data_IF_257956991081
#
_entry.id   IF_257956991081
#
_cell.length_a   1.000
_cell.length_b   1.000
_cell.length_c   1.000
_cell.angle_alpha   90.00
_cell.angle_beta   90.00
_cell.angle_gamma   90.00
#
_symmetry.space_group_name_H-M   'P 1'
#
loop_
_entity.id
_entity.type
_entity.pdbx_description
1 polymer ?
#
# COMPACT_ATOMS: atom_id res chain seq x y z
N UNK A 1 -26.27 -3.23 0.33
CA UNK A 1 -25.21 -3.73 1.29
C UNK A 1 -25.27 -5.00 0.91
N UNK A 2 -24.58 -5.77 0.35
CA UNK A 2 -24.06 -7.38 0.29
C UNK A 2 -24.10 -7.86 0.75
N UNK A 3 -25.03 -8.85 1.54
CA UNK A 3 -24.84 -9.94 2.56
C UNK A 3 -23.94 -10.74 2.73
N UNK A 4 -22.91 -11.05 1.74
CA UNK A 4 -21.50 -11.55 2.46
C UNK A 4 -20.67 -10.58 3.43
N UNK A 5 -21.27 -9.16 2.61
CA UNK A 5 -20.50 -8.21 4.42
C UNK A 5 -20.88 -8.31 5.71
N UNK A 6 -22.08 -8.15 5.25
CA UNK A 6 -22.69 -8.61 6.64
C UNK A 6 -22.32 -9.50 7.62
N UNK A 7 -22.20 -10.98 6.79
CA UNK A 7 -21.94 -12.64 7.50
C UNK A 7 -20.51 -11.88 8.20
N UNK A 8 -19.29 -11.25 7.62
CA UNK A 8 -17.92 -11.18 7.62
C UNK A 8 -18.35 -10.00 8.63
N UNK A 9 -19.00 -9.23 9.20
CA UNK A 9 -19.47 -8.17 10.47
C UNK A 9 -19.75 -8.51 10.87
N UNK A 10 -20.84 -9.73 11.33
CA UNK A 10 -21.08 -10.00 12.39
C UNK A 10 -20.41 -11.36 13.18
N UNK A 11 -19.31 -12.36 12.11
CA UNK A 11 -18.60 -12.65 12.65
C UNK A 11 -17.46 -12.41 13.06
N UNK A 12 -16.74 -11.41 12.69
CA UNK A 12 -15.61 -10.16 12.85
C UNK A 12 -16.24 -9.64 14.53
N UNK A 13 -17.18 -9.59 14.65
CA UNK A 13 -18.28 -8.28 15.92
C UNK A 13 -17.97 -9.61 17.37
N UNK A 14 -18.80 -11.12 16.63
CA UNK A 14 -18.06 -12.07 17.58
C UNK A 14 -17.71 -12.24 18.11
N UNK A 15 -16.04 -12.46 17.20
CA UNK A 15 -15.13 -12.88 17.70
C UNK A 15 -14.14 -11.48 18.84
N UNK A 16 -14.69 -10.15 18.67
CA UNK A 16 -13.95 -9.39 19.07
C UNK A 16 -14.83 -9.67 20.66
N UNK A 17 -16.23 -9.81 20.74
CA UNK A 17 -16.90 -9.83 22.19
C UNK A 17 -16.46 -11.17 22.69
N UNK A 18 -15.97 -12.29 22.11
CA UNK A 18 -15.22 -13.37 22.73
C UNK A 18 -13.89 -12.99 23.73
N UNK A 19 -13.23 -12.36 22.85
CA UNK A 19 -11.84 -11.80 23.18
C UNK A 19 -11.59 -10.65 24.72
N UNK A 20 -12.79 -10.25 24.39
CA UNK A 20 -13.05 -9.90 26.49
C UNK A 20 -12.50 -10.69 27.24
N UNK A 21 -13.68 -11.91 26.86
CA UNK A 21 -13.20 -12.90 28.13
C UNK A 21 -12.17 -14.06 27.74
N UNK A 22 -11.20 -14.15 27.02
CA UNK A 22 -9.78 -14.68 26.97
C UNK A 22 -8.70 -14.33 27.30
N UNK A 23 -8.07 -15.10 28.20
CA UNK A 23 -6.64 -14.99 28.44
C UNK A 23 -5.23 -14.20 27.53
N UNK A 24 -4.52 -12.83 27.56
CA UNK A 24 -4.03 -12.24 26.62
C UNK A 24 -3.71 -13.04 25.06
N UNK A 25 -2.80 -13.76 25.46
CA UNK A 25 -2.28 -14.62 24.51
C UNK A 25 -2.96 -14.94 23.20
N UNK A 26 -4.65 -15.29 23.84
CA UNK A 26 -5.66 -15.47 23.15
C UNK A 26 -6.09 -14.80 22.14
N UNK A 27 -6.26 -13.46 22.75
CA UNK A 27 -6.39 -11.33 22.23
C UNK A 27 -5.69 -11.75 21.07
N UNK A 28 -4.01 -11.59 21.21
CA UNK A 28 -3.30 -11.70 20.06
C UNK A 28 -3.42 -12.44 19.18
N UNK A 29 -3.80 -13.43 19.45
CA UNK A 29 -3.73 -14.35 17.95
C UNK A 29 -5.18 -14.44 17.44
N UNK A 30 -6.03 -14.03 17.91
CA UNK A 30 -7.48 -13.67 17.18
C UNK A 30 -7.41 -11.89 16.52
N UNK A 31 -6.66 -11.27 16.70
CA UNK A 31 -6.80 -10.19 16.80
C UNK A 31 -5.46 -10.55 15.17
N UNK A 32 -4.30 -11.49 15.32
CA UNK A 32 -3.85 -11.35 14.09
C UNK A 32 -4.51 -12.11 12.91
N UNK A 33 -5.44 -12.50 13.39
CA UNK A 33 -6.16 -14.14 12.09
C UNK A 33 -7.37 -12.41 11.42
N UNK A 34 -8.12 -11.84 12.52
CA UNK A 34 -8.74 -10.59 11.79
C UNK A 34 -8.18 -9.88 10.91
N UNK A 35 -6.46 -9.21 11.12
CA UNK A 35 -6.00 -8.49 10.63
C UNK A 35 -5.34 -9.43 8.93
N UNK A 36 -5.19 -10.48 9.12
CA UNK A 36 -5.12 -11.55 7.95
C UNK A 36 -6.02 -11.48 6.86
N UNK A 37 -7.15 -11.54 7.73
CA UNK A 37 -8.34 -11.97 6.89
C UNK A 37 -8.75 -10.31 6.08
N UNK A 38 -8.39 -9.37 6.97
CA UNK A 38 -8.40 -7.52 6.25
C UNK A 38 -7.78 -7.50 5.06
N UNK A 39 -6.25 -8.35 5.25
CA UNK A 39 -5.18 -7.85 4.56
C UNK A 39 -5.38 -9.04 3.16
N UNK A 40 -6.12 -9.83 3.34
CA UNK A 40 -6.63 -10.86 2.09
C UNK A 40 -7.96 -10.44 1.09
N UNK A 41 -8.56 -9.09 2.36
CA UNK A 41 -9.59 -8.60 0.97
C UNK A 41 -9.27 -8.11 0.26
N UNK A 42 -7.88 -6.75 0.92
CA UNK A 42 -7.18 -5.91 0.19
C UNK A 42 -6.37 -6.45 -0.74
N UNK A 43 -5.87 -7.09 -0.64
CA UNK A 43 -5.36 -7.87 -2.26
C UNK A 43 -6.35 -8.65 -2.88
N UNK A 44 -7.39 -9.08 -2.82
CA UNK A 44 -8.26 -9.75 -3.53
C UNK A 44 -8.84 -8.64 -4.40
N UNK A 45 -8.86 -7.35 -3.52
CA UNK A 45 -9.71 -5.88 -4.44
C UNK A 45 -8.68 -5.62 -5.03
N UNK A 46 -7.29 -5.54 -5.25
CA UNK A 46 -6.28 -4.71 -5.88
C UNK A 46 -5.51 -5.30 -6.88
N UNK A 47 -5.11 -6.98 -6.58
CA UNK A 47 -4.28 -7.86 -6.98
C UNK A 47 -4.66 -7.79 -8.65
N UNK A 48 -5.84 -8.27 -9.14
CA UNK A 48 -6.16 -8.54 -10.56
C UNK A 48 -5.90 -6.94 -11.39
N UNK A 49 -6.02 -5.77 -10.88
CA UNK A 49 -5.38 -4.62 -11.94
C UNK A 49 -4.26 -4.50 -11.76
N UNK A 50 -3.81 -4.68 -10.35
CA UNK A 50 -2.00 -4.34 -9.95
C UNK A 50 -1.15 -5.49 -10.68
N UNK A 51 -1.75 -6.67 -11.35
CA UNK A 51 -1.03 -8.01 -12.41
C UNK A 51 -1.07 -7.08 -13.58
N UNK A 52 -2.41 -6.76 -14.36
CA UNK A 52 -2.54 -6.19 -15.65
C UNK A 52 -1.08 -4.99 -15.70
N UNK A 53 -0.94 -4.14 -14.21
CA UNK A 53 -0.40 -3.04 -14.80
C UNK A 53 0.90 -2.91 -14.34
N UNK A 54 1.79 -3.77 -14.12
CA UNK A 54 2.88 -3.88 -13.66
C UNK A 54 3.46 -5.04 -14.66
N UNK A 55 2.71 -5.74 -15.68
CA UNK A 55 2.85 -6.14 -16.48
C UNK A 55 3.50 -5.03 -17.55
N UNK A 56 2.34 -4.10 -17.57
CA UNK A 56 2.22 -3.38 -18.67
C UNK A 56 3.48 -2.22 -18.51
N UNK A 57 4.02 -2.24 -17.43
CA UNK A 57 5.19 -1.30 -17.28
C UNK A 57 6.60 -1.93 -16.87
N UNK A 58 6.81 -3.47 -17.16
CA UNK A 58 7.67 -4.27 -16.76
C UNK A 58 8.28 -4.59 -15.28
N UNK A 59 7.35 -4.32 -14.34
CA UNK A 59 6.95 -4.77 -12.94
C UNK A 59 6.94 -5.89 -12.30
N UNK A 60 8.13 -5.98 -10.99
CA UNK A 60 7.41 -7.08 -10.33
C UNK A 60 5.99 -7.01 -9.72
N UNK A 61 4.80 -8.03 -10.35
CA UNK A 61 3.37 -7.29 -9.54
C UNK A 61 2.98 -7.32 -7.84
N UNK A 62 4.66 -8.48 -7.54
CA UNK A 62 4.74 -8.61 -5.58
C UNK A 62 5.08 -7.32 -5.16
N UNK A 63 6.20 -6.79 -6.11
CA UNK A 63 6.54 -5.36 -5.22
C UNK A 63 5.68 -4.38 -5.78
N UNK A 64 5.00 -4.33 -6.60
CA UNK A 64 3.93 -3.22 -6.74
C UNK A 64 3.31 -3.50 -5.74
N UNK A 65 2.45 -4.65 -5.26
CA UNK A 65 1.69 -4.68 -4.15
C UNK A 65 2.33 -4.59 -2.75
N UNK A 66 3.51 -4.51 -2.62
CA UNK A 66 4.08 -4.38 -1.27
C UNK A 66 4.27 -3.29 -0.84
N UNK A 67 4.31 -2.26 -2.17
CA UNK A 67 4.44 -0.83 -1.93
C UNK A 67 3.13 -0.19 -1.30
N UNK A 68 1.87 -1.20 -2.43
CA UNK A 68 0.50 -0.24 -2.12
C UNK A 68 0.09 -0.77 -0.85
N UNK A 69 0.56 -1.88 -0.44
CA UNK A 69 0.20 -2.23 1.30
C UNK A 69 1.40 -1.48 2.48
N UNK A 70 2.15 -0.92 1.73
CA UNK A 70 3.24 0.12 2.91
C UNK A 70 2.19 1.32 2.73
N UNK A 71 1.97 1.82 1.75
CA UNK A 71 1.62 3.43 1.30
C UNK A 71 0.11 3.51 2.29
N UNK A 72 -0.28 2.45 1.84
CA UNK A 72 -1.89 2.51 2.38
C UNK A 72 -2.01 1.81 3.61
N UNK A 73 -1.53 1.13 3.94
CA UNK A 73 -0.96 1.13 5.87
C UNK A 73 -2.51 -0.75 5.35
N UNK A 74 -2.16 -1.36 4.31
CA UNK A 74 -3.65 -2.42 4.07
C UNK A 74 -4.70 -1.74 4.01
N UNK A 75 -4.89 -0.93 2.63
CA UNK A 75 -5.92 -0.06 2.51
C UNK A 75 -6.35 0.27 3.89
N UNK A 76 -6.23 0.61 5.05
CA UNK A 76 -6.41 1.28 6.14
C UNK A 76 -6.84 2.88 6.30
N UNK A 77 -5.21 3.52 4.89
CA UNK A 77 -5.59 5.28 4.90
C UNK A 77 -6.55 5.80 4.24
N UNK A 78 -7.15 6.94 4.87
CA UNK A 78 -8.14 7.56 4.69
C UNK A 78 -8.18 8.25 3.12
N UNK A 79 -6.74 8.33 2.73
CA UNK A 79 -6.13 8.81 1.02
C UNK A 79 -7.23 7.87 0.12
N UNK A 80 -6.82 6.33 1.10
CA UNK A 80 -6.83 5.05 -0.08
C UNK A 80 -8.19 4.62 0.18
N UNK A 81 -9.37 4.90 1.61
CA UNK A 81 -10.51 3.92 0.73
C UNK A 81 -11.17 5.13 0.53
N UNK A 82 -11.28 7.05 0.95
CA UNK A 82 -11.95 7.97 0.81
C UNK A 82 -12.04 8.47 -0.64
N UNK A 83 -10.60 8.60 -1.14
CA UNK A 83 -9.94 9.84 -2.25
C UNK A 83 -9.44 8.62 -3.68
N UNK A 84 -9.11 6.92 -2.79
CA UNK A 84 -8.47 6.24 -3.90
C UNK A 84 -7.20 6.93 -4.30
N UNK A 85 -6.17 7.58 -3.68
CA UNK A 85 -4.87 7.81 -3.77
C UNK A 85 -4.08 6.36 -3.01
N UNK A 86 -3.57 5.91 -3.61
CA UNK A 86 -3.00 4.12 -3.82
C UNK A 86 -1.14 4.99 -2.89
N UNK A 87 -0.87 6.24 -2.59
CA UNK A 87 0.49 5.88 -2.93
C UNK A 87 0.94 7.77 -2.94
N UNK A 88 -0.16 8.40 -1.52
CA UNK A 88 0.24 9.83 -1.29
C UNK A 88 0.30 10.57 -2.53
N UNK A 89 -0.12 10.46 -3.23
CA UNK A 89 0.44 11.31 -5.01
C UNK A 89 0.01 12.63 -4.48
N UNK A 90 0.88 13.93 -4.60
CA UNK A 90 0.15 14.85 -4.47
C UNK A 90 -0.55 15.29 -5.53
N UNK A 91 -1.00 16.36 -5.49
CA UNK A 91 -2.24 17.31 -6.47
C UNK A 91 -1.27 17.94 -7.40
N UNK A 92 -0.97 17.76 -8.53
CA UNK A 92 -0.91 18.82 -9.66
C UNK A 92 -2.46 19.70 -10.07
N UNK A 93 -1.93 20.89 -10.84
CA UNK A 93 -2.57 22.09 -10.99
C UNK A 93 -3.76 21.16 -12.05
N UNK A 94 -4.60 22.15 -11.37
CA UNK A 94 -6.12 21.87 -12.07
C UNK A 94 -6.72 20.49 -11.98
N UNK A 95 -5.83 19.57 -10.85
CA UNK A 95 -6.54 18.22 -10.38
C UNK A 95 -7.50 18.34 -9.26
N UNK A 96 -8.66 17.78 -8.82
CA UNK A 96 -9.51 17.46 -7.65
C UNK A 96 -8.36 17.10 -6.83
N UNK A 97 -8.31 17.62 -5.52
CA UNK A 97 -7.44 17.17 -4.53
C UNK A 97 -8.37 17.60 -3.07
N UNK A 98 -7.74 16.59 -1.78
CA UNK A 98 -7.68 17.01 -0.90
C UNK A 98 -6.94 17.55 0.23
N UNK A 99 -7.23 18.60 1.26
CA UNK A 99 -5.85 19.01 1.73
C UNK A 99 -5.86 18.68 3.12
N UNK A 100 -4.31 17.57 3.61
CA UNK A 100 -4.00 17.51 4.49
C UNK A 100 -3.00 17.99 5.56
N UNK A 101 -3.39 18.35 6.54
CA UNK A 101 -2.06 18.56 7.52
C UNK A 101 -1.16 17.34 7.70
N UNK A 102 0.41 17.46 7.67
CA UNK A 102 1.19 16.65 7.49
C UNK A 102 2.23 17.35 7.65
N UNK A 103 3.09 16.61 8.58
CA UNK A 103 4.65 16.74 9.27
C UNK A 103 5.59 16.56 7.65
N UNK A 104 6.16 17.88 7.46
CA UNK A 104 7.58 17.31 6.30
C UNK A 104 8.12 18.13 7.10
N UNK A 105 9.97 17.48 6.83
CA UNK A 105 10.97 17.55 7.40
C UNK A 105 11.96 18.09 6.45
N UNK A 106 12.63 19.15 6.81
CA UNK A 106 13.97 19.39 5.64
C UNK A 106 15.23 18.51 5.81
N UNK A 107 16.34 18.90 5.36
CA UNK A 107 17.37 18.06 5.11
C UNK A 107 18.28 18.06 6.26
N UNK A 108 17.80 18.91 6.97
CA UNK A 108 18.31 19.21 8.93
C UNK A 108 17.83 18.85 9.56
N UNK A 109 16.69 17.97 9.23
CA UNK A 109 15.70 16.77 10.49
C UNK A 109 14.63 17.87 11.21
N UNK A 110 15.00 19.12 10.91
CA UNK A 110 13.42 20.15 11.36
C UNK A 110 12.12 20.10 10.70
N UNK A 111 11.71 19.95 11.31
CA UNK A 111 9.85 18.67 11.40
C UNK A 111 8.66 20.50 11.05
N UNK A 112 7.77 20.49 10.25
CA UNK A 112 6.77 21.46 10.28
C UNK A 112 5.56 20.73 10.06
N UNK A 113 4.78 21.24 10.63
CA UNK A 113 3.46 21.11 10.06
C UNK A 113 2.93 21.89 8.85
N UNK A 114 2.71 21.27 8.12
CA UNK A 114 2.01 21.83 6.46
C UNK A 114 0.46 21.32 5.78
N UNK A 115 -0.18 22.24 5.40
CA UNK A 115 -1.11 21.67 4.31
C UNK A 115 -0.37 21.07 3.42
N UNK A 116 -0.87 19.68 2.54
CA UNK A 116 -0.26 19.54 1.58
C UNK A 116 -1.37 18.77 0.80
N UNK A 117 -1.84 19.39 -0.74
CA UNK A 117 -2.95 18.40 -1.62
C UNK A 117 -2.35 17.58 -1.86
N UNK A 118 -3.38 16.39 -1.65
CA UNK A 118 -3.08 15.06 -2.16
C UNK A 118 -4.50 14.99 -3.64
N UNK A 119 -3.92 14.32 -4.37
CA UNK A 119 -5.01 14.29 -5.69
C UNK A 119 -6.09 13.20 -4.88
N UNK A 120 -7.12 13.21 -6.07
CA UNK A 120 -8.34 12.80 -5.55
C UNK A 120 -8.71 12.34 -6.98
N UNK A 121 -9.31 10.58 -7.24
CA UNK A 121 -9.62 9.97 -8.04
C UNK A 121 -10.99 9.14 -8.29
N UNK A 122 -10.98 8.95 -9.38
CA UNK A 122 -12.99 8.91 -9.63
C UNK A 122 -13.36 6.91 -9.05
N UNK A 123 -12.64 6.45 -8.78
CA UNK A 123 -12.25 5.03 -8.75
C UNK A 123 -10.89 4.64 -8.36
N UNK A 124 -10.93 3.30 -7.63
CA UNK A 124 -9.54 2.45 -7.68
C UNK A 124 -8.55 2.50 -8.41
N UNK A 125 -9.07 2.17 -9.63
CA UNK A 125 -8.60 1.77 -10.77
C UNK A 125 -7.69 3.24 -10.95
N UNK A 126 -8.38 4.21 -11.53
CA UNK A 126 -7.38 5.68 -11.69
C UNK A 126 -6.29 5.70 -10.52
N UNK A 127 -6.31 5.38 -9.45
CA UNK A 127 -5.83 5.47 -8.51
C UNK A 127 -4.60 4.46 -8.45
N UNK A 128 -4.72 3.23 -8.69
CA UNK A 128 -3.57 2.32 -8.89
C UNK A 128 -2.89 2.46 -10.21
N UNK A 129 -3.69 3.35 -11.30
CA UNK A 129 -2.93 3.93 -13.11
C UNK A 129 -1.92 5.40 -11.93
N UNK A 130 -2.18 6.15 -11.69
CA UNK A 130 -1.45 7.32 -10.95
C UNK A 130 -0.14 6.81 -10.22
N UNK A 131 -0.63 5.53 -9.52
CA UNK A 131 0.47 4.99 -8.74
C UNK A 131 1.64 4.01 -9.73
N UNK A 132 1.28 3.48 -10.67
CA UNK A 132 1.94 3.30 -12.03
C UNK A 132 3.14 4.22 -12.23
N UNK A 133 2.54 5.17 -12.88
CA UNK A 133 3.39 6.42 -13.09
C UNK A 133 4.28 7.01 -12.43
N UNK A 134 4.49 6.63 -11.16
CA UNK A 134 5.38 6.34 -10.17
C UNK A 134 6.97 6.14 -10.80
N UNK A 135 6.54 4.67 -10.69
CA UNK A 135 7.26 3.66 -11.43
C UNK A 135 7.87 3.57 -12.81
N UNK A 136 7.19 4.55 -13.58
CA UNK A 136 7.88 4.59 -15.39
C UNK A 136 7.87 6.27 -15.46
N UNK A 137 8.29 7.02 -14.26
CA UNK A 137 8.96 8.14 -14.46
C UNK A 137 10.33 8.50 -14.76
N UNK A 138 11.30 9.23 -15.29
CA UNK A 138 11.97 9.13 -16.41
C UNK A 138 13.63 8.43 -15.12
N UNK A 139 13.42 8.48 -14.04
CA UNK A 139 14.31 8.19 -13.11
C UNK A 139 14.10 6.73 -13.07
N UNK A 140 13.25 6.19 -12.90
CA UNK A 140 12.76 4.58 -12.57
C UNK A 140 12.31 3.41 -13.78
N UNK A 141 11.79 3.82 -14.68
CA UNK A 141 11.52 3.67 -15.95
C UNK A 141 12.80 2.45 -16.45
N UNK A 142 13.99 3.12 -16.42
CA UNK A 142 15.33 1.80 -16.52
C UNK A 142 15.43 0.61 -15.79
N UNK A 143 14.75 0.40 -14.98
CA UNK A 143 14.79 -0.99 -13.89
C UNK A 143 13.70 -1.41 -14.74
N UNK A 144 12.41 -1.29 -15.49
CA UNK A 144 11.75 -2.23 -16.26
C UNK A 144 12.32 -3.59 -16.57
N UNK A 145 11.56 -4.27 -16.57
CA UNK A 145 12.08 -6.09 -17.42
C UNK A 145 13.73 -6.31 -17.00
N UNK A 146 14.19 -5.43 -15.97
CA UNK A 146 15.52 -5.99 -15.47
C UNK A 146 15.62 -7.48 -14.30
N UNK A 147 14.39 -7.74 -14.21
CA UNK A 147 13.74 -8.80 -13.16
C UNK A 147 12.33 -9.19 -13.10
N UNK A 148 12.20 -10.62 -12.63
CA UNK A 148 10.96 -11.07 -12.37
C UNK A 148 10.41 -10.98 -10.72
N UNK A 149 12.01 -10.95 -9.76
CA UNK A 149 11.83 -10.77 -8.83
C UNK A 149 11.30 -9.64 -7.98
N UNK A 150 10.12 -9.26 -6.84
CA UNK A 150 10.11 -8.22 -6.46
C UNK A 150 11.20 -7.72 -5.81
N UNK A 151 11.70 -8.82 -5.00
CA UNK A 151 13.66 -8.76 -4.06
C UNK A 151 14.14 -7.98 -4.40
N UNK A 152 14.68 -8.32 -5.60
CA UNK A 152 15.80 -8.00 -6.25
C UNK A 152 14.98 -7.00 -6.97
N UNK A 153 13.95 -6.69 -7.58
CA UNK A 153 13.43 -5.53 -7.94
C UNK A 153 13.68 -4.01 -6.60
N UNK A 154 13.42 -4.47 -5.95
CA UNK A 154 13.39 -3.62 -4.64
C UNK A 154 14.87 -2.63 -4.09
N UNK A 155 15.74 -3.39 -4.46
CA UNK A 155 16.69 -4.00 -4.35
C UNK A 155 17.98 -3.28 -5.39
N UNK A 156 17.27 -3.03 -6.46
CA UNK A 156 17.67 -2.42 -7.84
C UNK A 156 17.57 -0.83 -7.66
N UNK A 157 16.29 -0.79 -7.12
CA UNK A 157 15.63 0.75 -7.08
C UNK A 157 16.14 1.74 -5.91
N UNK A 158 16.18 1.14 -4.68
CA UNK A 158 17.17 1.61 -4.04
C UNK A 158 19.23 1.70 -4.09
N UNK A 159 19.23 0.66 -4.65
CA UNK A 159 20.69 1.10 -5.09
C UNK A 159 21.11 2.09 -6.37
N UNK A 160 19.97 2.49 -6.99
CA UNK A 160 20.14 3.55 -7.95
C UNK A 160 20.12 4.87 -7.62
N UNK A 161 20.62 5.80 -8.73
CA UNK A 161 20.96 7.46 -8.53
C UNK A 161 19.64 7.85 -9.21
N UNK A 162 18.56 8.92 -8.71
CA UNK A 162 18.53 8.50 -7.32
C UNK A 162 17.90 7.64 -6.70
N UNK A 163 17.83 7.14 -5.28
CA UNK A 163 17.16 6.28 -4.72
C UNK A 163 15.97 6.71 -4.83
N UNK A 164 15.13 5.39 -4.99
CA UNK A 164 13.76 5.71 -4.60
C UNK A 164 13.13 6.00 -3.37
N UNK A 165 13.83 5.92 -2.16
CA UNK A 165 13.07 6.16 -1.32
C UNK A 165 14.56 6.72 -0.18
N UNK A 166 14.11 7.80 0.68
CA UNK A 166 15.04 7.97 1.76
C UNK A 166 15.28 7.16 2.83
N UNK A 167 14.39 6.28 2.87
CA UNK A 167 14.58 5.41 3.97
C UNK A 167 15.28 4.49 4.54
N UNK A 168 16.72 4.23 4.45
CA UNK A 168 17.73 3.11 4.57
C UNK A 168 16.98 1.80 4.90
N UNK A 169 15.79 1.72 5.29
CA UNK A 169 14.92 0.34 5.76
C UNK A 169 14.37 -0.14 4.66
N UNK A 170 14.28 0.54 3.49
CA UNK A 170 12.88 0.88 2.78
C UNK A 170 12.94 -0.52 2.23
N UNK A 171 13.99 -1.00 1.80
CA UNK A 171 14.29 -2.79 0.79
C UNK A 171 13.64 -3.54 1.78
N UNK A 172 13.85 -3.34 3.12
CA UNK A 172 13.88 -4.97 4.38
C UNK A 172 12.72 -4.65 4.49
N UNK A 173 11.45 -3.34 4.75
CA UNK A 173 10.12 -3.16 4.58
C UNK A 173 9.54 -4.13 3.44
N UNK A 174 9.90 -3.83 2.25
CA UNK A 174 9.23 -4.12 0.91
C UNK A 174 9.55 -5.70 0.86
N UNK A 175 10.59 -6.26 1.84
CA UNK A 175 10.72 -7.63 1.28
C UNK A 175 10.03 -8.67 2.28
N UNK A 176 10.06 -8.28 3.63
CA UNK A 176 8.80 -8.59 4.96
C UNK A 176 7.51 -8.13 4.33
N UNK A 177 7.33 -7.45 3.43
CA UNK A 177 5.68 -7.09 3.30
C UNK A 177 5.28 -8.50 1.79
N UNK A 178 6.44 -8.37 0.57
CA UNK A 178 6.82 -9.57 -0.09
C UNK A 178 6.26 -11.12 0.56
N UNK A 179 6.96 -11.32 1.55
CA UNK A 179 6.95 -12.60 2.46
C UNK A 179 5.50 -12.77 2.55
N UNK A 180 5.06 -11.65 3.67
CA UNK A 180 3.58 -11.77 4.03
C UNK A 180 2.20 -11.96 3.15
N UNK A 181 2.82 -11.26 1.88
CA UNK A 181 1.67 -11.15 0.40
C UNK A 181 2.04 -13.06 0.33
N UNK A 182 3.20 -13.19 -0.39
CA UNK A 182 3.38 -14.67 -1.19
C UNK A 182 2.49 -15.46 0.10
N UNK A 183 2.82 -15.27 1.34
CA UNK A 183 2.01 -16.46 2.46
C UNK A 183 0.26 -16.33 2.62
N UNK A 184 -0.25 -15.06 2.31
CA UNK A 184 -1.66 -14.49 2.25
C UNK A 184 -1.72 -15.33 0.89
N UNK A 185 -1.73 -15.66 0.09
CA UNK A 185 -1.93 -15.54 -1.21
C UNK A 185 -1.81 -17.17 -2.26
N UNK A 186 -0.90 -17.69 -1.05
CA UNK A 186 -0.51 -19.07 -1.30
C UNK A 186 -1.86 -20.37 -0.80
#
# INVERSE_FOLDING_TARGET
MDKKKIYIYTSIAGLILLSYFLKKPIVKKVKGVINDIKRKEFLNTITPTVKILAAKIGVPYQFMLSQIALETGWGSSELFYKYFNVGGVKAVKGQPFISYLTTECNKNGVCTKVYQNFAKYDNLQAGLIAHSKILTNRYFKKYANQTTDGKKYAALLQSGTPRYATDPKYTGKINLLIDKINLLTA
#
